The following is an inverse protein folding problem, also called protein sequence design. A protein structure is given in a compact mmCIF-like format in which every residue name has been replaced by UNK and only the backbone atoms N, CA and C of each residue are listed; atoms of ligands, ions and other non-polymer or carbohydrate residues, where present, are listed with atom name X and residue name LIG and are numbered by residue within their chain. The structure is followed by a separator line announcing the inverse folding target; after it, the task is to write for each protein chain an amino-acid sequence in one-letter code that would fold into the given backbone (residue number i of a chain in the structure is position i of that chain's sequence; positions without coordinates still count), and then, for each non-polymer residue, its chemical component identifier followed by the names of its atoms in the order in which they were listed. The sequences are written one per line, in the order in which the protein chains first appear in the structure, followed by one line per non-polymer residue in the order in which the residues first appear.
data_IF_418691781387
#
_entry.id   IF_418691781387
#
_cell.length_a   1.000
_cell.length_b   1.000
_cell.length_c   1.000
_cell.angle_alpha   90.00
_cell.angle_beta   90.00
_cell.angle_gamma   90.00
#
_symmetry.space_group_name_H-M   'P 1'
#
loop_
_entity.id
_entity.type
_entity.pdbx_description
1 polymer ?
#
# COMPACT_ATOMS: atom_id res chain seq x y z
N UNK A 1 -22.76 -27.68 4.82
CA UNK A 1 -22.34 -25.95 4.97
C UNK A 1 -21.21 -25.94 5.90
N UNK A 2 -20.92 -24.42 5.57
CA UNK A 2 -19.41 -24.29 6.36
C UNK A 2 -19.95 -23.48 7.82
N UNK A 3 -19.08 -23.62 9.14
CA UNK A 3 -19.42 -23.57 9.71
C UNK A 3 -18.23 -21.72 10.08
N UNK A 4 -18.65 -20.57 11.02
CA UNK A 4 -17.91 -19.40 10.89
C UNK A 4 -16.68 -19.07 11.53
N UNK A 5 -16.13 -20.87 12.35
CA UNK A 5 -14.80 -20.90 12.80
C UNK A 5 -14.12 -21.50 11.01
N UNK A 6 -14.26 -22.04 10.59
CA UNK A 6 -14.21 -22.70 9.16
C UNK A 6 -13.62 -21.76 8.80
N UNK A 7 -14.44 -20.40 8.28
CA UNK A 7 -13.97 -19.02 7.77
C UNK A 7 -13.39 -18.53 8.38
N UNK A 8 -13.06 -18.25 9.51
CA UNK A 8 -12.04 -17.25 10.51
C UNK A 8 -10.55 -18.30 10.20
N UNK A 9 -10.25 -19.87 10.35
CA UNK A 9 -9.58 -20.59 10.70
C UNK A 9 -9.16 -20.34 8.66
N UNK A 10 -9.47 -20.70 8.16
CA UNK A 10 -9.19 -20.38 6.85
C UNK A 10 -8.65 -19.14 6.43
N UNK A 11 -9.41 -17.56 6.80
CA UNK A 11 -8.44 -16.19 6.78
C UNK A 11 -7.62 -15.98 7.35
N UNK A 12 -7.51 -16.71 8.77
CA UNK A 12 -6.22 -16.54 9.60
C UNK A 12 -4.83 -17.23 8.93
N UNK A 13 -5.32 -18.59 8.46
CA UNK A 13 -4.41 -19.22 7.76
C UNK A 13 -3.69 -18.26 6.15
N UNK A 14 -4.49 -17.75 5.73
CA UNK A 14 -4.48 -17.18 4.64
C UNK A 14 -3.23 -15.69 4.84
N UNK A 15 -4.00 -14.77 6.21
CA UNK A 15 -3.47 -13.44 6.54
C UNK A 15 -1.86 -14.01 6.86
N UNK A 16 -1.43 -15.51 7.78
CA UNK A 16 -0.34 -16.06 8.48
C UNK A 16 0.72 -16.19 6.99
N UNK A 17 -0.16 -16.69 5.73
CA UNK A 17 1.19 -16.42 4.58
C UNK A 17 1.48 -15.34 4.00
N UNK A 18 0.18 -14.18 3.81
CA UNK A 18 0.25 -12.81 3.11
C UNK A 18 1.17 -11.98 4.00
N UNK A 19 1.29 -11.83 5.28
CA UNK A 19 1.81 -10.98 6.02
C UNK A 19 3.23 -11.09 6.51
N UNK A 20 3.66 -12.35 5.94
CA UNK A 20 5.43 -12.58 6.20
C UNK A 20 5.76 -12.42 4.83
N UNK A 21 5.08 -12.83 3.62
CA UNK A 21 5.49 -12.70 2.44
C UNK A 21 4.92 -11.22 2.28
N UNK A 22 4.50 -10.43 2.57
CA UNK A 22 4.66 -9.19 2.40
C UNK A 22 6.11 -8.56 3.16
N UNK A 23 6.34 -9.26 4.83
CA UNK A 23 7.03 -8.41 5.42
C UNK A 23 8.44 -8.41 4.71
N UNK A 24 8.50 -10.01 4.13
CA UNK A 24 9.95 -10.47 3.51
C UNK A 24 10.16 -9.35 2.27
N UNK A 25 8.96 -9.22 1.62
CA UNK A 25 8.65 -8.79 0.22
C UNK A 25 9.50 -7.07 0.79
N UNK A 26 8.95 -6.65 1.65
CA UNK A 26 9.52 -5.22 2.34
C UNK A 26 11.09 -5.24 2.97
N UNK A 27 11.27 -6.26 3.61
CA UNK A 27 12.76 -6.44 3.81
C UNK A 27 13.71 -6.86 3.04
N UNK A 28 13.55 -7.61 1.71
CA UNK A 28 14.36 -7.81 0.72
C UNK A 28 14.63 -6.27 -0.22
N UNK A 29 13.17 -5.34 -0.15
CA UNK A 29 13.14 -4.40 -0.66
C UNK A 29 14.20 -3.47 -0.03
N UNK A 30 14.53 -3.07 1.03
CA UNK A 30 15.07 -2.01 1.75
C UNK A 30 16.42 -2.48 1.73
N UNK A 31 16.85 -3.56 2.13
CA UNK A 31 18.28 -4.36 1.99
C UNK A 31 18.82 -4.20 0.15
N UNK A 32 18.11 -3.74 -0.26
CA UNK A 32 18.54 -3.61 -1.88
C UNK A 32 18.44 -2.23 -2.21
N UNK A 33 17.86 -1.75 -1.36
CA UNK A 33 17.92 -0.13 -1.20
C UNK A 33 19.70 0.53 -0.49
N UNK A 34 19.57 -0.15 0.66
CA UNK A 34 21.15 -0.43 1.17
C UNK A 34 22.45 -0.42 0.62
N UNK A 35 22.09 -1.86 -0.42
CA UNK A 35 23.46 -1.68 -1.47
C UNK A 35 23.23 -1.07 -2.28
N UNK A 36 21.81 -0.53 -2.96
CA UNK A 36 22.10 0.77 -4.15
C UNK A 36 22.49 2.24 -3.26
N UNK A 37 22.92 2.14 -2.53
CA UNK A 37 22.58 3.45 -1.85
C UNK A 37 24.22 3.29 -1.20
N UNK A 38 24.94 2.26 -0.89
CA UNK A 38 26.23 2.20 -1.04
C UNK A 38 27.14 2.26 -1.76
N UNK A 39 26.11 1.89 -3.70
CA UNK A 39 27.09 1.90 -4.62
C UNK A 39 26.95 2.96 -5.30
N UNK A 40 25.73 3.79 -5.14
CA UNK A 40 25.40 5.19 -5.96
C UNK A 40 26.49 6.06 -6.60
N UNK A 41 27.00 6.34 -5.76
CA UNK A 41 28.17 7.49 -6.34
C UNK A 41 28.81 6.38 -7.18
N UNK A 42 29.80 5.13 -6.63
CA UNK A 42 30.64 4.53 -7.86
C UNK A 42 29.89 4.42 -9.10
N UNK A 43 28.76 4.14 -8.88
CA UNK A 43 27.34 3.88 -10.37
C UNK A 43 27.19 4.87 -11.08
N UNK A 44 27.10 5.79 -10.36
CA UNK A 44 26.85 7.32 -11.19
C UNK A 44 28.25 7.71 -11.82
N UNK A 45 29.07 7.70 -10.69
CA UNK A 45 30.90 8.17 -11.40
C UNK A 45 31.08 7.47 -12.98
N UNK A 46 30.94 6.20 -12.54
CA UNK A 46 31.48 5.14 -14.07
C UNK A 46 30.62 5.06 -15.16
N UNK A 47 29.03 5.68 -15.03
CA UNK A 47 27.98 5.91 -15.95
C UNK A 47 28.42 7.22 -16.64
N UNK A 48 28.96 8.21 -16.01
CA UNK A 48 29.20 9.42 -16.40
C UNK A 48 30.19 9.31 -17.12
N UNK A 49 31.27 8.36 -16.61
CA UNK A 49 32.64 8.57 -17.88
C UNK A 49 32.47 7.04 -18.87
N UNK A 50 31.65 6.48 -18.95
CA UNK A 50 30.93 5.82 -20.16
C UNK A 50 30.03 5.72 -20.93
N UNK A 51 29.20 6.23 -21.08
CA UNK A 51 27.81 7.04 -21.19
C UNK A 51 26.89 8.37 -21.59
N UNK A 52 27.76 9.41 -20.92
CA UNK A 52 27.80 10.55 -20.62
C UNK A 52 26.67 11.16 -19.32
N UNK A 53 26.63 12.21 -19.63
CA UNK A 53 25.98 13.05 -18.48
C UNK A 53 24.47 12.44 -18.36
N UNK A 54 23.50 12.42 -19.71
CA UNK A 54 22.57 12.54 -19.83
C UNK A 54 21.77 11.06 -19.38
N UNK A 55 22.81 10.01 -19.32
CA UNK A 55 22.82 8.47 -18.79
C UNK A 55 22.90 8.96 -17.22
N UNK A 56 23.61 9.08 -17.04
CA UNK A 56 24.25 9.40 -15.50
C UNK A 56 22.95 9.61 -14.02
N UNK A 57 22.13 10.65 -14.89
CA UNK A 57 21.12 11.34 -14.43
C UNK A 57 19.94 10.61 -14.59
N UNK A 58 19.72 9.64 -15.78
CA UNK A 58 18.45 8.89 -15.02
C UNK A 58 18.32 7.27 -14.51
N UNK A 59 19.76 7.15 -14.45
CA UNK A 59 20.20 5.83 -13.66
C UNK A 59 19.88 5.82 -12.65
N UNK A 60 19.27 6.32 -11.55
CA UNK A 60 18.80 6.66 -10.31
C UNK A 60 17.28 6.01 -10.71
N UNK A 61 16.71 6.66 -11.44
CA UNK A 61 15.58 6.09 -11.84
C UNK A 61 15.63 4.49 -12.04
N UNK A 62 16.43 3.86 -12.97
CA UNK A 62 15.75 2.69 -13.40
C UNK A 62 16.95 1.69 -12.29
N UNK A 63 17.51 2.10 -11.39
CA UNK A 63 17.70 1.43 -10.18
C UNK A 63 16.84 1.28 -9.15
N UNK A 64 15.14 2.56 -9.34
CA UNK A 64 14.49 2.13 -8.57
C UNK A 64 13.34 0.82 -8.87
N UNK A 65 13.21 0.47 -10.50
CA UNK A 65 12.60 -0.20 -10.88
C UNK A 65 12.95 -1.79 -10.14
N UNK A 66 13.98 -2.17 -10.36
CA UNK A 66 13.62 -3.70 -9.49
C UNK A 66 13.39 -4.00 -8.23
N UNK A 67 13.53 -2.92 -7.33
CA UNK A 67 12.85 -2.97 -6.15
C UNK A 67 10.94 -3.29 -6.14
N UNK A 68 10.81 -2.90 -6.99
CA UNK A 68 8.79 -3.04 -7.41
C UNK A 68 9.05 -4.24 -7.78
N UNK A 69 10.04 -4.80 -8.23
CA UNK A 69 9.87 -6.16 -8.79
C UNK A 69 10.19 -7.65 -7.82
N UNK A 70 11.03 -7.26 -6.41
CA UNK A 70 11.08 -7.67 -5.58
C UNK A 70 9.96 -8.22 -4.64
N UNK A 71 9.22 -6.45 -4.47
CA UNK A 71 8.10 -6.75 -3.55
C UNK A 71 6.98 -7.63 -4.56
N UNK A 72 6.43 -7.16 -5.58
CA UNK A 72 5.96 -7.88 -6.55
C UNK A 72 5.86 -9.23 -6.73
N UNK A 73 6.68 -9.82 -6.62
CA UNK A 73 7.53 -10.97 -6.71
C UNK A 73 6.93 -12.10 -5.27
N UNK A 74 7.51 -11.28 -3.83
CA UNK A 74 6.71 -11.88 -3.10
C UNK A 74 5.54 -11.93 -2.58
N UNK A 75 4.88 -10.75 -3.27
CA UNK A 75 3.11 -10.84 -3.00
C UNK A 75 2.59 -11.82 -3.70
N UNK A 76 3.24 -12.10 -5.11
CA UNK A 76 2.39 -13.43 -6.10
C UNK A 76 2.75 -14.50 -5.39
N UNK A 77 4.15 -14.67 -4.87
CA UNK A 77 4.20 -15.65 -4.23
C UNK A 77 3.52 -16.39 -2.87
N UNK A 78 3.15 -15.23 -2.55
CA UNK A 78 2.31 -15.07 -1.32
C UNK A 78 0.93 -15.82 -1.65
N UNK A 79 0.02 -14.97 -2.33
CA UNK A 79 -1.24 -15.13 -3.25
C UNK A 79 -1.32 -16.23 -3.97
N UNK A 80 0.01 -17.10 -4.56
CA UNK A 80 0.37 -18.52 -5.02
C UNK A 80 -0.18 -19.53 -3.85
N UNK A 81 1.11 -19.47 -3.18
CA UNK A 81 0.93 -20.39 -1.93
C UNK A 81 -0.90 -19.94 -0.77
N UNK A 82 -1.55 -18.96 -1.00
CA UNK A 82 -2.85 -18.70 -0.15
C UNK A 82 -3.56 -19.58 -0.86
N UNK A 83 -3.54 -19.84 -2.56
CA UNK A 83 -4.78 -20.57 -3.02
C UNK A 83 -5.05 -21.91 -2.28
N UNK A 84 -3.88 -22.59 -1.76
CA UNK A 84 -4.69 -23.81 -0.96
C UNK A 84 -5.76 -23.88 0.24
N UNK A 85 -5.14 -22.38 0.20
CA UNK A 85 -6.80 -22.11 1.59
C UNK A 85 -7.61 -21.35 1.08
N UNK A 86 -7.82 -21.12 -0.01
CA UNK A 86 -9.38 -20.76 -1.15
C UNK A 86 -10.25 -21.34 0.03
N UNK A 87 -11.45 -20.28 0.29
CA UNK A 87 -13.01 -20.47 0.38
C UNK A 87 -13.37 -20.79 -0.86
N UNK A 88 -13.90 -21.97 -1.23
CA UNK A 88 -14.52 -22.43 -2.11
C UNK A 88 -16.29 -22.21 -1.68
N UNK A 89 -17.08 -21.97 -2.90
CA UNK A 89 -18.67 -22.10 -2.60
C UNK A 89 -18.73 -24.17 -2.95
N UNK A 90 -19.63 -24.66 -2.02
CA UNK A 90 -19.91 -25.93 -2.63
C UNK A 90 -20.89 -26.01 -3.21
N UNK A 91 -21.81 -24.68 -3.41
CA UNK A 91 -22.79 -25.22 -4.55
C UNK A 91 -22.44 -24.64 -6.25
N UNK A 92 -22.07 -23.62 -6.20
CA UNK A 92 -21.26 -23.07 -7.57
C UNK A 92 -19.83 -23.03 -7.56
N UNK A 93 -19.16 -23.99 -7.10
CA UNK A 93 -17.65 -23.88 -7.00
C UNK A 93 -16.62 -22.69 -7.45
N UNK A 94 -17.64 -21.28 -6.83
CA UNK A 94 -16.70 -20.05 -7.39
C UNK A 94 -15.66 -19.88 -5.75
N UNK A 95 -14.69 -19.18 -6.05
CA UNK A 95 -13.61 -18.58 -5.20
C UNK A 95 -13.94 -17.31 -4.23
N UNK A 96 -14.65 -17.54 -3.18
CA UNK A 96 -14.78 -16.95 -2.05
C UNK A 96 -13.68 -16.53 -1.12
N UNK A 97 -12.34 -16.55 -1.48
CA UNK A 97 -11.72 -16.05 -0.93
C UNK A 97 -11.43 -14.43 -0.47
N UNK A 98 -11.57 -13.85 -1.74
CA UNK A 98 -11.54 -12.08 -1.18
C UNK A 98 -12.69 -11.68 -0.72
N UNK A 99 -13.59 -12.48 -0.71
CA UNK A 99 -15.08 -12.01 -0.22
C UNK A 99 -15.25 -12.54 1.30
N UNK A 100 -14.68 -13.22 2.27
CA UNK A 100 -15.06 -13.72 3.51
C UNK A 100 -15.47 -12.81 4.65
N UNK A 101 -15.02 -11.77 4.38
CA UNK A 101 -15.50 -10.68 5.38
C UNK A 101 -17.38 -10.73 4.69
N UNK A 102 -17.32 -10.88 3.72
CA UNK A 102 -18.86 -10.40 2.96
C UNK A 102 -20.07 -11.18 3.45
N UNK A 103 -19.30 -13.17 2.80
CA UNK A 103 -19.76 -14.29 2.98
C UNK A 103 -19.64 -14.00 4.78
N UNK A 104 -18.95 -13.90 5.70
CA UNK A 104 -19.35 -14.33 7.23
C UNK A 104 -19.97 -13.34 7.36
N UNK A 105 -20.40 -11.82 6.92
CA UNK A 105 -21.66 -11.16 7.51
C UNK A 105 -23.08 -11.29 7.18
N UNK A 106 -23.36 -12.16 5.82
CA UNK A 106 -24.10 -12.25 5.00
C UNK A 106 -24.63 -13.72 5.04
N UNK A 107 -23.90 -14.11 5.56
CA UNK A 107 -23.76 -15.63 5.28
C UNK A 107 -24.28 -16.61 3.84
N UNK A 108 -24.09 -15.53 2.91
CA UNK A 108 -24.33 -15.90 1.74
C UNK A 108 -23.44 -16.16 0.87
N UNK A 109 -23.46 -16.88 -0.66
CA UNK A 109 -22.24 -16.90 -1.49
C UNK A 109 -22.31 -15.71 -2.12
N UNK A 110 -21.21 -14.81 -2.99
CA UNK A 110 -21.45 -13.97 -3.69
C UNK A 110 -22.39 -14.08 -4.83
N UNK A 111 -21.96 -15.40 -5.43
CA UNK A 111 -22.29 -15.27 -6.62
C UNK A 111 -23.84 -16.05 -7.12
N UNK A 112 -23.91 -17.53 -6.01
CA UNK A 112 -25.28 -17.95 -5.97
C UNK A 112 -26.04 -17.60 -5.17
N UNK A 113 -25.81 -16.30 -4.52
CA UNK A 113 -26.85 -16.69 -3.26
C UNK A 113 -27.09 -17.44 -2.27
N UNK A 114 -27.11 -18.86 -2.50
CA UNK A 114 -27.14 -19.26 -1.74
C UNK A 114 -27.04 -19.52 -0.13
N UNK A 115 -27.25 -19.44 1.01
CA UNK A 115 -26.72 -19.91 2.55
C UNK A 115 -25.57 -21.06 2.14
N UNK A 116 -24.75 -20.59 2.67
CA UNK A 116 -23.67 -21.21 2.56
C UNK A 116 -22.90 -21.64 3.98
N UNK A 117 -23.10 -20.96 5.01
CA UNK A 117 -23.05 -20.47 6.30
C UNK A 117 -23.89 -21.03 7.53
N UNK A 118 -23.24 -21.68 8.18
CA UNK A 118 -24.64 -22.17 9.18
C UNK A 118 -25.47 -21.08 10.61
N UNK A 119 -26.42 -20.75 10.71
CA UNK A 119 -27.13 -19.94 11.75
C UNK A 119 -27.48 -18.92 11.05
N UNK A 120 -28.31 -17.84 11.46
CA UNK A 120 -29.45 -16.76 10.79
C UNK A 120 -28.38 -15.37 10.21
N UNK A 121 -28.70 -14.99 9.19
CA UNK A 121 -28.00 -13.57 8.64
C UNK A 121 -27.85 -12.94 9.78
N UNK A 122 -26.36 -12.95 9.94
CA UNK A 122 -26.55 -11.46 10.77
C UNK A 122 -26.62 -10.14 10.14
N UNK A 123 -26.04 -9.97 8.85
CA UNK A 123 -26.30 -8.78 8.14
C UNK A 123 -26.71 -9.17 6.85
N UNK A 124 -27.56 -8.24 5.89
CA UNK A 124 -28.19 -8.03 4.66
C UNK A 124 -27.08 -7.55 3.79
N UNK A 125 -27.11 -8.30 2.41
CA UNK A 125 -26.32 -7.76 1.34
C UNK A 125 -25.82 -6.20 1.42
N UNK A 126 -26.72 -4.92 1.18
CA UNK A 126 -27.08 -3.77 1.05
C UNK A 126 -26.23 -3.42 2.17
N UNK A 127 -26.73 -3.89 3.27
CA UNK A 127 -25.90 -3.47 4.33
C UNK A 127 -24.50 -3.62 5.12
N UNK A 128 -24.12 -4.92 4.61
CA UNK A 128 -22.64 -4.84 4.58
C UNK A 128 -21.77 -3.84 3.94
N UNK A 129 -22.55 -3.73 2.51
CA UNK A 129 -21.90 -3.03 1.22
C UNK A 129 -21.70 -1.36 2.00
N UNK A 130 -22.85 -0.91 2.51
CA UNK A 130 -23.21 0.27 3.51
C UNK A 130 -21.81 0.50 4.19
N UNK A 131 -21.46 -0.64 5.20
CA UNK A 131 -20.65 -0.54 6.23
C UNK A 131 -19.21 -0.51 5.61
N UNK A 132 -18.98 -1.60 4.50
CA UNK A 132 -18.16 -1.47 4.10
C UNK A 132 -17.07 -0.34 3.19
N UNK A 133 -18.41 0.89 2.67
CA UNK A 133 -17.79 1.95 2.14
C UNK A 133 -17.79 2.70 3.24
N UNK A 134 -18.33 2.41 4.26
CA UNK A 134 -17.77 3.57 5.76
C UNK A 134 -16.38 3.25 5.99
N UNK A 135 -16.15 1.84 6.16
CA UNK A 135 -14.82 1.55 6.75
C UNK A 135 -13.71 1.76 6.08
N UNK A 136 -13.47 1.55 4.23
CA UNK A 136 -12.72 1.96 3.53
C UNK A 136 -12.61 3.49 3.69
N UNK A 137 -13.69 4.27 3.90
CA UNK A 137 -13.65 5.65 3.55
C UNK A 137 -12.70 6.17 5.06
N UNK A 138 -13.43 5.88 6.20
CA UNK A 138 -12.37 5.78 7.12
C UNK A 138 -10.57 5.38 7.10
N UNK A 139 -10.56 4.14 6.62
CA UNK A 139 -9.32 4.18 6.25
C UNK A 139 -8.61 5.30 5.04
N UNK A 140 -9.05 5.43 3.98
CA UNK A 140 -8.87 6.37 3.33
C UNK A 140 -8.29 7.78 4.03
N UNK A 141 -9.22 8.38 4.94
CA UNK A 141 -8.40 9.29 5.86
C UNK A 141 -7.57 8.85 6.54
N UNK A 142 -7.71 7.91 7.24
CA UNK A 142 -6.33 8.13 8.10
C UNK A 142 -5.18 7.61 7.20
N UNK A 143 -5.14 6.88 6.09
CA UNK A 143 -3.84 7.00 5.11
C UNK A 143 -3.08 8.18 4.38
N UNK A 144 -4.74 8.85 4.05
CA UNK A 144 -4.13 10.18 3.45
C UNK A 144 -3.68 11.33 4.82
N UNK A 145 -3.82 11.01 6.42
CA UNK A 145 -2.96 11.56 7.11
C UNK A 145 -1.46 10.96 7.10
N UNK A 146 -1.56 10.24 7.20
CA UNK A 146 -0.20 9.35 7.18
C UNK A 146 1.25 10.56 6.55
N UNK A 147 1.11 10.73 5.17
CA UNK A 147 1.68 11.58 4.57
C UNK A 147 2.31 12.73 4.41
N UNK A 148 1.71 13.45 5.08
CA UNK A 148 1.75 14.85 5.81
C UNK A 148 2.31 14.74 7.57
N UNK A 149 1.93 13.56 7.88
CA UNK A 149 2.65 13.40 9.26
C UNK A 149 4.11 12.93 9.19
N UNK A 150 4.62 12.39 8.04
CA UNK A 150 5.61 11.37 7.86
C UNK A 150 7.26 12.59 7.28
N UNK A 151 5.89 13.22 6.36
CA UNK A 151 6.82 14.50 5.80
C UNK A 151 7.65 15.86 6.88
N UNK A 152 6.20 16.31 7.75
CA UNK A 152 6.35 16.87 8.60
C UNK A 152 7.73 16.26 9.49
N UNK A 153 7.81 14.60 9.96
CA UNK A 153 8.92 13.84 10.95
C UNK A 153 10.19 14.19 9.60
N UNK A 154 10.18 13.78 8.04
CA UNK A 154 10.97 14.04 7.60
C UNK A 154 11.88 15.78 7.73
N UNK A 155 11.55 16.74 7.53
CA UNK A 155 11.46 17.84 7.55
C UNK A 155 12.15 18.57 8.75
N UNK A 156 11.59 17.71 10.25
CA UNK A 156 11.75 17.50 11.21
C UNK A 156 13.43 17.81 11.39
N UNK A 157 13.49 16.30 10.89
CA UNK A 157 14.76 15.77 10.71
C UNK A 157 16.24 16.47 10.10
N UNK A 158 15.55 17.21 8.77
CA UNK A 158 16.56 17.70 8.22
C UNK A 158 16.94 18.81 9.16
N UNK A 159 15.44 19.59 9.06
CA UNK A 159 16.27 20.59 10.53
C UNK A 159 17.17 20.51 11.42
N UNK A 160 17.05 19.22 11.74
CA UNK A 160 17.92 19.03 13.23
C UNK A 160 18.83 18.63 12.79
N UNK A 161 19.62 17.44 11.43
CA UNK A 161 20.79 16.62 11.63
C UNK A 161 20.41 17.69 9.11
N UNK A 162 21.18 18.91 9.03
CA UNK A 162 20.69 19.33 7.66
C UNK A 162 21.62 18.00 6.51
N UNK A 163 22.65 17.71 7.00
CA UNK A 163 23.06 16.57 6.02
C UNK A 163 22.45 15.31 5.98
N UNK A 164 21.52 14.71 6.54
CA UNK A 164 21.02 13.64 7.15
C UNK A 164 19.98 13.10 5.36
N UNK A 165 19.92 14.14 4.75
CA UNK A 165 19.51 13.71 3.43
C UNK A 165 20.48 14.65 1.95
N UNK A 166 21.00 14.43 2.47
CA UNK A 166 22.28 15.33 0.72
C UNK A 166 22.24 14.13 -0.18
N UNK A 167 22.09 13.38 0.20
CA UNK A 167 22.63 11.73 -0.98
C UNK A 167 21.19 12.22 -1.64
N UNK A 168 19.76 12.33 -1.03
CA UNK A 168 18.80 12.22 -1.45
C UNK A 168 17.76 13.55 -1.05
N UNK A 169 17.87 14.67 -1.45
CA UNK A 169 17.33 15.72 -1.15
C UNK A 169 15.88 15.48 -1.65
N UNK A 170 15.31 14.77 -2.48
CA UNK A 170 14.05 14.17 -2.79
C UNK A 170 12.91 13.93 -1.85
N UNK A 171 13.85 13.52 -0.96
CA UNK A 171 12.64 13.08 0.17
C UNK A 171 11.58 13.82 0.83
N UNK A 172 12.77 14.88 0.99
CA UNK A 172 11.99 16.70 1.62
C UNK A 172 10.38 17.10 1.15
N UNK A 173 10.74 16.61 -0.21
CA UNK A 173 9.26 16.64 -0.79
C UNK A 173 8.17 15.54 -1.16
N UNK A 174 8.61 14.58 -1.40
CA UNK A 174 8.20 13.61 -2.05
C UNK A 174 6.76 12.89 -0.99
N UNK A 175 6.79 13.02 0.05
CA UNK A 175 5.15 12.58 0.78
C UNK A 175 4.45 13.94 0.54
N UNK A 176 4.78 14.84 0.68
CA UNK A 176 4.10 16.21 0.59
C UNK A 176 3.61 15.98 -0.96
N UNK A 177 4.22 15.36 -1.97
CA UNK A 177 3.51 15.02 -3.30
C UNK A 177 2.55 13.96 -3.84
N UNK A 178 2.81 12.89 -2.39
CA UNK A 178 2.26 11.58 -2.82
C UNK A 178 0.80 12.20 -2.05
N UNK A 179 0.87 12.44 -0.97
CA UNK A 179 -0.15 13.07 -0.39
C UNK A 179 -1.32 14.17 -0.90
N UNK A 180 -0.70 15.19 -1.37
CA UNK A 180 -0.90 15.82 -2.06
C UNK A 180 -1.93 15.60 -2.97
N UNK A 181 -1.56 14.83 -3.95
CA UNK A 181 -1.60 13.89 -5.21
C UNK A 181 -3.07 12.61 -4.84
N UNK A 182 -2.66 11.74 -4.10
CA UNK A 182 -3.40 11.03 -3.80
C UNK A 182 -5.01 11.44 -2.71
N UNK A 183 -4.85 12.38 -2.08
CA UNK A 183 -6.31 13.02 -1.43
C UNK A 183 -7.29 14.10 -2.45
N UNK A 184 -6.01 14.82 -3.49
CA UNK A 184 -6.68 15.45 -4.02
C UNK A 184 -7.45 14.65 -5.78
N UNK A 185 -6.98 13.18 -5.93
CA UNK A 185 -7.60 12.75 -6.40
C UNK A 185 -8.93 11.83 -5.71
N UNK A 186 -8.29 11.93 -4.75
CA UNK A 186 -9.79 11.18 -3.95
C UNK A 186 -10.55 12.27 -3.76
N UNK A 187 -10.57 13.28 -3.45
CA UNK A 187 -11.08 14.79 -3.46
C UNK A 187 -12.28 14.96 -4.89
N UNK A 188 -11.55 15.08 -5.85
CA UNK A 188 -11.93 14.78 -7.25
C UNK A 188 -12.99 14.14 -7.07
N UNK A 189 -12.72 13.17 -7.37
CA UNK A 189 -13.63 11.78 -7.51
C UNK A 189 -14.64 11.65 -7.17
N UNK A 190 -14.92 11.86 -5.48
CA UNK A 190 -15.85 11.74 -4.62
C UNK A 190 -16.59 13.02 -4.35
N UNK A 191 -15.86 14.17 -4.41
CA UNK A 191 -16.32 15.56 -4.06
C UNK A 191 -16.59 15.73 -2.51
N UNK A 192 -15.95 14.79 -1.21
CA UNK A 192 -16.34 15.03 0.03
C UNK A 192 -15.12 15.67 0.64
N UNK A 193 -15.92 16.54 1.13
CA UNK A 193 -14.74 17.88 1.79
C UNK A 193 -13.70 17.45 2.87
N UNK A 194 -14.36 15.88 3.45
CA UNK A 194 -13.62 15.57 4.44
C UNK A 194 -12.19 15.13 4.20
N UNK A 195 -11.88 15.25 2.57
CA UNK A 195 -10.95 15.26 2.27
C UNK A 195 -9.56 16.12 2.25
N UNK A 196 -10.31 17.54 2.70
CA UNK A 196 -9.78 18.78 2.17
C UNK A 196 -8.37 19.38 3.57
N UNK A 197 -8.75 19.28 4.35
CA UNK A 197 -7.47 19.10 5.98
C UNK A 197 -6.33 18.18 4.89
N UNK A 198 -6.64 16.76 4.46
CA UNK A 198 -5.38 15.99 4.34
C UNK A 198 -4.68 16.57 3.38
N UNK A 199 -5.48 17.04 2.20
CA UNK A 199 -4.73 17.99 0.90
C UNK A 199 -4.62 19.03 1.35
N UNK A 200 -4.96 20.17 2.29
CA UNK A 200 -4.04 21.06 2.39
C UNK A 200 -3.25 20.69 3.44
N UNK A 201 -2.92 19.85 4.02
CA UNK A 201 -1.84 19.71 5.44
C UNK A 201 -0.59 19.00 4.46
N UNK A 202 -1.24 18.18 3.55
CA UNK A 202 -0.22 17.67 2.37
C UNK A 202 0.30 18.64 1.71
N UNK A 203 -0.24 19.52 1.09
CA UNK A 203 0.08 21.11 -0.01
C UNK A 203 1.00 21.77 1.00
N UNK A 204 0.93 21.69 2.43
CA UNK A 204 1.82 22.78 3.35
C UNK A 204 2.95 21.86 3.43
N UNK A 205 3.08 21.01 3.93
CA UNK A 205 4.46 20.08 3.93
C UNK A 205 4.81 19.91 2.16
N UNK A 206 4.30 19.72 1.23
CA UNK A 206 5.06 20.09 0.10
C UNK A 206 5.69 21.01 -0.67
N UNK A 207 4.78 22.11 -0.03
CA UNK A 207 5.21 23.68 -0.18
C UNK A 207 6.62 23.95 0.26
N UNK A 208 7.11 23.44 2.06
CA UNK A 208 7.68 23.48 2.72
C UNK A 208 8.50 22.76 2.77
N UNK A 209 8.67 20.99 1.81
CA UNK A 209 9.50 20.61 1.68
C UNK A 209 10.49 21.24 0.05
N UNK A 210 9.57 21.91 -0.75
CA UNK A 210 10.24 22.22 -1.87
C UNK A 210 10.80 24.04 -1.56
N UNK A 211 10.32 24.40 -0.57
CA UNK A 211 11.66 25.67 0.02
C UNK A 211 12.95 25.74 0.42
N UNK A 212 12.80 24.30 1.22
CA UNK A 212 14.16 23.69 1.65
C UNK A 212 15.05 23.14 0.97
N UNK A 213 14.45 22.46 -0.06
CA UNK A 213 15.12 22.03 -1.38
C UNK A 213 15.93 23.14 -2.05
N UNK A 214 15.35 24.43 -2.42
CA UNK A 214 15.58 24.93 -3.20
C UNK A 214 17.00 26.42 -2.25
#
# INVERSE_FOLDING_TARGET
MLSTADINALSKKRMWILIPAATVGVAVMLAYFAVVAAWRDSLVASAKQSFGESTADALPIVLILPSIGFFLTALIWGEHKSKHHALICPNCNVDLSRSTKRVAATRCCNSCGKQIVEGPRTHGPEAFERRSRIEQRKFLIYWFWAWPILGSLIIGYHWLSPTGFEDCPHMLFMPGLIGTTASGWAFARTLDKRYLPQLAGSAMVLCIGFSVFW
#
